data_IF_751673197602
#
_entry.id   IF_751673197602
#
_cell.length_a   1.000
_cell.length_b   1.000
_cell.length_c   1.000
_cell.angle_alpha   90.00
_cell.angle_beta   90.00
_cell.angle_gamma   90.00
#
_symmetry.space_group_name_H-M   'P 1'
#
loop_
_entity.id
_entity.type
_entity.pdbx_description
1 polymer ?
#
# COMPACT_ATOMS: atom_id res chain seq x y z
N UNK A 1 -14.71 3.98 -3.05
CA UNK A 1 -14.18 5.02 -2.13
C UNK A 1 -13.08 6.13 -2.30
N UNK A 2 -13.09 6.89 -2.37
CA UNK A 2 -12.05 8.51 -2.74
C UNK A 2 -11.94 9.20 -1.47
N UNK A 3 -10.74 9.99 -1.66
CA UNK A 3 -10.87 11.00 -1.01
C UNK A 3 -11.31 12.06 -1.22
N UNK A 4 -12.20 13.21 -0.11
CA UNK A 4 -13.03 13.90 -0.76
C UNK A 4 -12.95 15.24 0.04
N UNK A 5 -12.97 16.22 0.33
CA UNK A 5 -13.23 16.95 1.09
C UNK A 5 -14.92 17.50 2.01
N UNK A 6 -14.58 17.34 3.13
CA UNK A 6 -15.81 17.39 4.12
C UNK A 6 -16.30 18.63 4.24
N UNK A 7 -17.87 18.78 3.87
CA UNK A 7 -18.07 20.52 4.28
C UNK A 7 -17.90 20.71 5.66
N UNK A 8 -18.13 19.57 6.08
CA UNK A 8 -18.70 19.90 7.74
C UNK A 8 -17.03 20.41 8.49
N UNK A 9 -16.00 20.47 7.99
CA UNK A 9 -14.56 20.80 8.83
C UNK A 9 -13.52 21.33 7.65
N UNK A 10 -13.86 21.21 6.47
CA UNK A 10 -13.12 21.62 5.50
C UNK A 10 -11.85 20.49 4.81
N UNK A 11 -11.80 19.42 6.08
CA UNK A 11 -10.66 18.52 5.87
C UNK A 11 -10.75 17.29 5.10
N UNK A 12 -9.81 17.05 4.22
CA UNK A 12 -9.74 15.88 3.28
C UNK A 12 -10.02 14.42 3.76
N UNK A 13 -11.31 13.93 3.82
CA UNK A 13 -11.42 12.61 4.34
C UNK A 13 -12.36 11.58 3.37
N UNK A 14 -11.85 9.74 3.75
CA UNK A 14 -12.45 8.92 2.84
C UNK A 14 -14.05 9.16 2.85
N UNK A 15 -14.65 9.43 1.69
CA UNK A 15 -16.21 9.43 1.06
C UNK A 15 -16.18 8.18 0.66
N UNK A 16 -17.43 6.82 1.10
CA UNK A 16 -17.61 6.18 0.61
C UNK A 16 -19.18 6.47 -0.47
N UNK A 17 -18.55 6.14 -1.65
CA UNK A 17 -20.30 5.92 -2.37
C UNK A 17 -20.92 4.92 -2.27
N UNK A 18 -22.11 4.99 -2.02
CA UNK A 18 -23.21 4.45 -2.29
C UNK A 18 -24.58 4.52 -2.57
N UNK A 19 -24.55 4.53 -3.85
CA UNK A 19 -25.81 5.22 -4.36
C UNK A 19 -27.38 4.53 -4.01
N UNK A 20 -27.30 3.94 -2.86
CA UNK A 20 -28.97 3.46 -2.48
C UNK A 20 -28.94 4.20 -1.26
N UNK A 21 -28.19 4.44 -0.55
CA UNK A 21 -28.16 5.69 0.86
C UNK A 21 -27.29 6.85 0.75
N UNK A 22 -27.15 7.30 -0.11
CA UNK A 22 -26.10 8.53 -0.09
C UNK A 22 -25.16 8.31 0.35
N UNK A 23 -23.93 9.16 -0.67
CA UNK A 23 -22.90 9.37 0.24
C UNK A 23 -22.36 9.70 1.07
N UNK A 24 -21.45 8.89 2.41
CA UNK A 24 -20.82 9.13 3.68
C UNK A 24 -19.76 9.05 3.66
N UNK A 25 -19.07 10.32 4.62
CA UNK A 25 -17.69 10.36 5.43
C UNK A 25 -17.34 9.39 6.81
N UNK A 26 -16.29 8.68 6.39
CA UNK A 26 -16.17 7.57 7.22
C UNK A 26 -14.97 8.51 8.12
N UNK A 27 -14.78 7.53 9.73
CA UNK A 27 -14.01 8.30 10.95
C UNK A 27 -12.77 7.57 10.23
N UNK A 28 -11.59 8.48 10.73
CA UNK A 28 -10.20 7.51 10.96
C UNK A 28 -9.95 6.32 11.00
N UNK A 29 -10.57 5.80 11.88
CA UNK A 29 -10.36 4.59 12.21
C UNK A 29 -11.11 3.02 10.93
N UNK A 30 -12.33 3.76 10.69
CA UNK A 30 -12.66 2.93 9.53
C UNK A 30 -11.83 3.12 7.97
N UNK A 31 -11.19 4.36 8.01
CA UNK A 31 -10.49 4.62 6.76
C UNK A 31 -8.79 3.81 6.41
N UNK A 32 -8.56 3.33 8.33
CA UNK A 32 -7.08 2.79 8.69
C UNK A 32 -7.18 1.51 8.32
N UNK A 33 -8.96 1.26 8.76
CA UNK A 33 -9.14 -0.69 8.45
C UNK A 33 -9.31 -0.54 6.69
N UNK A 34 -9.95 0.52 6.23
CA UNK A 34 -9.68 0.21 4.43
C UNK A 34 -8.49 0.30 3.92
N UNK A 35 -7.39 1.04 4.25
CA UNK A 35 -5.80 0.90 3.96
C UNK A 35 -5.55 -0.56 4.05
N UNK A 36 -5.96 -1.37 5.51
CA UNK A 36 -5.01 -2.34 5.89
C UNK A 36 -5.85 -3.32 5.24
N UNK A 37 -7.19 -3.39 5.05
CA UNK A 37 -7.72 -4.57 4.07
C UNK A 37 -6.92 -4.68 2.91
N UNK A 38 -7.26 -3.51 2.26
CA UNK A 38 -6.83 -3.24 0.59
C UNK A 38 -4.96 -3.66 1.02
N UNK A 39 -4.16 -3.15 1.22
CA UNK A 39 -2.49 -3.54 1.75
C UNK A 39 -2.14 -5.15 2.24
N UNK A 40 -3.15 -5.83 3.04
CA UNK A 40 -3.38 -6.82 3.47
C UNK A 40 -3.83 -7.84 1.86
N UNK A 41 -4.73 -7.38 1.17
CA UNK A 41 -4.97 -8.55 0.13
C UNK A 41 -3.89 -8.38 -0.72
N UNK A 42 -3.26 -7.18 -1.53
CA UNK A 42 -2.29 -6.97 -2.82
C UNK A 42 -1.25 -8.00 -1.54
N UNK A 43 -0.83 -7.68 -0.44
CA UNK A 43 0.88 -8.53 -0.21
C UNK A 43 0.41 -9.94 -0.03
N UNK A 44 -0.84 -10.45 0.45
CA UNK A 44 -1.79 -11.75 -0.34
C UNK A 44 -1.02 -12.24 -1.14
N UNK A 45 -1.12 -11.74 -2.51
CA UNK A 45 -1.11 -11.89 -3.74
C UNK A 45 0.70 -11.56 -4.26
N UNK A 46 1.29 -10.98 -3.38
CA UNK A 46 2.79 -10.73 -3.62
C UNK A 46 3.27 -11.89 -3.58
N UNK A 47 4.30 -12.43 -4.25
CA UNK A 47 5.04 -13.71 -4.32
C UNK A 47 6.76 -13.51 -3.82
N UNK A 48 7.02 -14.02 -3.15
CA UNK A 48 8.03 -13.86 -2.42
C UNK A 48 9.73 -14.09 -3.37
N UNK A 49 8.71 -15.45 -3.87
CA UNK A 49 10.42 -16.13 -4.74
C UNK A 49 10.40 -15.76 -6.21
N UNK A 50 9.29 -15.32 -6.42
CA UNK A 50 9.04 -14.62 -7.72
C UNK A 50 8.76 -13.23 -8.12
N UNK A 51 8.89 -12.21 -7.08
CA UNK A 51 8.39 -10.98 -7.11
C UNK A 51 7.16 -10.77 -7.73
N UNK A 52 6.47 -11.44 -8.34
CA UNK A 52 5.10 -11.37 -9.22
C UNK A 52 4.58 -10.67 -7.88
N UNK A 53 3.68 -9.62 -8.55
CA UNK A 53 2.40 -8.89 -7.72
C UNK A 53 1.35 -8.84 -8.53
N UNK A 54 0.02 -8.52 -8.03
CA UNK A 54 -0.84 -7.79 -8.72
C UNK A 54 -0.29 -5.72 -9.23
N UNK A 55 -0.16 -6.02 -10.30
CA UNK A 55 0.05 -4.31 -10.97
C UNK A 55 -0.16 -4.33 -12.57
N UNK A 56 -0.28 -2.52 -12.61
CA UNK A 56 -0.98 -2.10 -12.14
C UNK A 56 -1.99 -1.95 -11.77
N UNK A 57 -1.98 -1.38 -10.28
CA UNK A 57 -3.30 -0.97 -9.51
C UNK A 57 -3.22 0.46 -9.00
N UNK A 58 -4.93 1.11 -8.67
CA UNK A 58 -5.01 2.42 -8.29
C UNK A 58 -6.24 2.28 -7.70
N UNK A 59 -6.39 2.87 -6.33
CA UNK A 59 -7.69 3.33 -5.65
C UNK A 59 -8.61 3.98 -6.36
N UNK A 60 -8.29 5.08 -6.94
CA UNK A 60 -8.66 6.03 -7.68
C UNK A 60 -9.81 5.56 -9.10
N UNK A 61 -8.43 4.47 -9.35
CA UNK A 61 -9.49 3.65 -10.47
C UNK A 61 -10.38 2.73 -10.16
N UNK A 62 -10.88 2.39 -9.28
CA UNK A 62 -12.43 1.53 -8.45
C UNK A 62 -11.50 0.25 -8.78
N UNK A 63 -10.26 -0.02 -8.42
CA UNK A 63 -9.58 -1.67 -8.05
C UNK A 63 -10.01 -1.99 -7.05
N UNK A 64 -10.84 -1.17 -5.77
CA UNK A 64 -11.54 -1.98 -5.04
C UNK A 64 -12.62 -1.30 -3.84
N UNK A 65 -13.11 -2.14 -4.00
CA UNK A 65 -14.55 -1.91 -3.62
C UNK A 65 -14.66 -1.68 -1.77
N UNK A 66 -15.94 -1.07 -1.37
CA UNK A 66 -16.04 -0.84 -0.11
C UNK A 66 -17.39 -0.95 0.23
N UNK A 67 -17.69 -2.20 1.33
CA UNK A 67 -19.00 -2.63 1.81
C UNK A 67 -18.85 -2.14 3.54
N UNK A 68 -20.05 -1.25 3.77
CA UNK A 68 -20.19 -1.28 4.94
C UNK A 68 -21.58 -2.20 5.60
N UNK A 69 -21.02 -2.69 6.96
CA UNK A 69 -22.23 -3.80 7.38
C UNK A 69 -22.64 -3.03 9.41
N UNK A 70 -23.14 -2.43 9.10
CA UNK A 70 -23.22 -2.11 10.62
C UNK A 70 -22.00 -0.99 10.86
N UNK A 71 -21.15 -1.94 11.95
CA UNK A 71 -19.97 -0.92 12.28
C UNK A 71 -18.87 -1.67 11.25
N UNK A 72 -18.80 -2.69 10.68
CA UNK A 72 -18.11 -3.64 9.76
C UNK A 72 -17.83 -2.73 8.51
N UNK A 73 -16.68 -2.56 8.64
CA UNK A 73 -16.41 -2.99 6.85
C UNK A 73 -15.40 -4.06 6.15
N UNK A 74 -15.74 -4.24 4.81
CA UNK A 74 -15.32 -4.99 3.99
C UNK A 74 -15.03 -4.57 2.89
N UNK A 75 -13.21 -5.06 2.57
CA UNK A 75 -12.84 -4.43 1.27
C UNK A 75 -12.69 -5.57 0.27
N UNK A 76 -13.01 -5.55 -0.97
CA UNK A 76 -12.53 -6.70 -1.65
C UNK A 76 -11.92 -5.97 -2.85
N UNK A 77 -10.71 -6.24 -3.79
CA UNK A 77 -10.05 -6.15 -4.90
C UNK A 77 -11.72 -7.00 -5.98
N UNK A 78 -11.75 -5.51 -6.88
CA UNK A 78 -12.51 -6.20 -7.60
C UNK A 78 -12.08 -6.39 -9.46
N UNK A 79 -10.95 -5.67 -9.51
CA UNK A 79 -9.95 -6.14 -11.04
C UNK A 79 -8.32 -6.36 -10.66
N UNK A 80 -7.70 -7.01 -11.28
CA UNK A 80 -6.69 -7.28 -10.97
C UNK A 80 -6.40 -7.24 -12.68
N UNK A 81 -5.42 -6.30 -12.84
CA UNK A 81 -5.12 -6.02 -14.54
C UNK A 81 -4.37 -6.77 -15.27
N UNK A 82 -3.09 -7.57 -14.26
CA UNK A 82 -1.86 -7.97 -14.57
C UNK A 82 -1.93 -8.61 -13.13
N UNK A 83 -0.57 -9.55 -13.02
CA UNK A 83 -0.05 -10.66 -12.22
C UNK A 83 1.58 -10.52 -12.44
N UNK A 84 2.27 -9.97 -12.73
CA UNK A 84 3.53 -10.22 -13.55
C UNK A 84 4.63 -9.94 -11.93
N UNK A 85 6.08 -10.08 -12.10
CA UNK A 85 7.13 -9.74 -11.47
C UNK A 85 7.66 -8.08 -12.18
N UNK A 86 8.18 -7.34 -10.99
CA UNK A 86 9.05 -6.19 -11.61
C UNK A 86 9.74 -6.29 -11.62
N UNK A 87 10.66 -7.40 -11.72
CA UNK A 87 11.79 -8.04 -12.28
C UNK A 87 12.09 -8.79 -13.41
N UNK A 88 12.90 -9.32 -14.54
CA UNK A 88 12.96 -10.60 -14.76
C UNK A 88 13.53 -11.70 -13.81
N UNK A 89 12.55 -12.47 -12.91
CA UNK A 89 13.71 -13.45 -12.43
C UNK A 89 13.07 -14.27 -13.38
N UNK A 90 14.30 -15.29 -14.16
CA UNK A 90 14.29 -16.44 -15.04
C UNK A 90 13.80 -17.45 -14.29
N UNK A 91 13.85 -17.40 -13.16
CA UNK A 91 13.63 -18.93 -12.19
C UNK A 91 13.07 -18.61 -10.55
N UNK A 92 12.50 -19.03 -10.09
CA UNK A 92 12.39 -19.00 -8.57
C UNK A 92 13.86 -18.58 -7.35
N UNK A 93 13.85 -17.39 -6.73
CA UNK A 93 14.70 -17.16 -6.08
C UNK A 93 15.01 -17.71 -4.98
N UNK A 94 16.01 -18.07 -4.06
CA UNK A 94 16.22 -18.86 -2.45
C UNK A 94 17.15 -18.15 -1.23
N UNK A 95 17.71 -17.13 -2.42
CA UNK A 95 18.66 -16.25 -1.56
C UNK A 95 17.48 -15.53 -0.92
N UNK A 96 17.98 -15.35 0.24
CA UNK A 96 16.90 -14.61 1.42
C UNK A 96 16.74 -13.15 1.68
N UNK A 97 18.60 -13.00 1.22
CA UNK A 97 18.62 -11.12 0.58
C UNK A 97 18.24 -10.91 -0.42
N UNK A 98 17.84 -11.56 -1.33
CA UNK A 98 17.53 -11.12 -2.62
C UNK A 98 15.37 -10.94 -2.42
N UNK A 99 15.48 -12.26 -1.62
CA UNK A 99 13.93 -12.18 -0.81
C UNK A 99 13.26 -11.11 -0.27
N UNK A 100 13.77 -10.62 0.99
CA UNK A 100 13.73 -9.47 1.65
C UNK A 100 13.88 -8.36 0.72
N UNK A 101 15.14 -7.71 0.49
CA UNK A 101 15.24 -6.69 -0.80
C UNK A 101 14.44 -6.59 -1.83
N UNK A 102 13.44 -7.55 -2.21
CA UNK A 102 12.35 -7.86 -3.24
C UNK A 102 11.00 -7.24 -2.40
N UNK A 103 10.72 -7.60 -1.01
CA UNK A 103 9.48 -7.59 -0.34
C UNK A 103 9.28 -6.11 0.26
N UNK A 104 11.18 -5.77 0.22
CA UNK A 104 10.73 -4.00 0.67
C UNK A 104 10.61 -3.17 -0.21
N UNK A 105 11.25 -3.58 -1.30
CA UNK A 105 10.57 -2.81 -2.55
C UNK A 105 9.53 -2.63 -2.75
N UNK A 106 8.71 -3.88 -2.71
CA UNK A 106 7.38 -3.85 -2.48
C UNK A 106 6.39 -3.18 -1.79
N UNK A 107 7.10 -3.21 -0.27
CA UNK A 107 6.54 -2.46 -0.04
C UNK A 107 6.56 -0.84 0.44
N UNK A 108 7.57 -0.29 0.05
CA UNK A 108 7.67 0.77 -0.88
C UNK A 108 6.62 1.25 -1.72
N UNK A 109 6.49 0.13 -2.75
CA UNK A 109 5.77 1.09 -3.76
C UNK A 109 4.43 0.45 -3.13
N UNK A 110 3.70 -0.39 -2.14
CA UNK A 110 2.55 -0.44 -1.90
C UNK A 110 2.45 0.81 -1.11
N UNK A 111 3.27 1.73 0.18
CA UNK A 111 3.23 2.16 0.50
C UNK A 111 2.84 3.41 0.11
N UNK A 112 3.50 3.99 -1.58
CA UNK A 112 3.37 5.27 -2.15
C UNK A 112 2.13 5.18 -2.78
N UNK A 113 1.69 3.94 -3.32
CA UNK A 113 0.38 3.60 -3.99
C UNK A 113 -1.00 3.84 -3.47
N UNK A 114 -0.83 3.55 -1.77
CA UNK A 114 -1.76 3.28 -0.76
C UNK A 114 -2.22 5.05 -0.95
N UNK A 115 -0.99 5.93 -0.75
CA UNK A 115 -1.65 7.05 -0.69
C UNK A 115 -1.94 7.85 -1.69
N UNK A 116 -1.96 7.42 -3.12
CA UNK A 116 -2.35 8.53 -4.14
C UNK A 116 -3.78 7.74 -4.50
N UNK A 117 -4.52 8.94 -4.34
CA UNK A 117 -5.78 8.90 -5.08
C UNK A 117 -6.26 10.16 -5.91
N UNK A 118 -7.54 10.54 -5.91
CA UNK A 118 -7.84 11.44 -6.73
C UNK A 118 -9.43 11.99 -6.45
N UNK A 119 -9.04 13.31 -5.94
CA UNK A 119 -9.98 14.33 -5.48
C UNK A 119 -11.43 13.78 -6.00
N UNK A 120 -12.43 13.64 -5.07
CA UNK A 120 -13.72 13.07 -5.33
C UNK A 120 -14.01 12.13 -6.93
N UNK A 121 -12.70 10.82 -6.51
CA UNK A 121 -12.99 9.91 -6.96
C UNK A 121 -12.32 10.35 -8.49
N UNK A 122 -12.59 11.52 -9.12
CA UNK A 122 -11.62 11.39 -10.75
C UNK A 122 -11.14 13.07 -11.27
N UNK A 123 -11.05 14.11 -9.84
CA UNK A 123 -10.03 15.06 -9.78
C UNK A 123 -8.76 15.05 -9.85
N UNK A 124 -8.22 16.01 -9.40
CA UNK A 124 -6.71 15.81 -9.21
C UNK A 124 -6.18 14.54 -8.19
N UNK A 125 -5.08 14.56 -8.41
CA UNK A 125 -4.41 13.92 -7.51
C UNK A 125 -3.70 14.24 -6.41
N UNK A 126 -4.31 13.19 -5.19
CA UNK A 126 -4.37 14.18 -3.35
C UNK A 126 -3.33 12.91 -3.32
N UNK A 127 -2.87 13.05 -2.19
CA UNK A 127 -1.98 12.50 -1.56
C UNK A 127 -2.40 12.44 -0.05
N UNK A 128 -2.70 11.04 0.70
CA UNK A 128 -3.57 10.46 2.00
C UNK A 128 -2.83 10.72 2.94
N UNK A 129 -3.06 11.34 4.38
CA UNK A 129 -2.13 11.60 5.63
C UNK A 129 -1.53 10.31 5.92
N UNK A 130 -1.12 9.92 7.11
CA UNK A 130 -0.74 9.30 7.96
C UNK A 130 -1.57 8.20 8.41
N UNK A 131 -2.65 8.20 8.24
CA UNK A 131 -3.30 6.97 8.54
C UNK A 131 -3.41 5.66 7.40
N UNK A 132 -3.01 6.27 6.09
CA UNK A 132 -2.49 5.56 5.26
C UNK A 132 -1.83 4.35 5.23
N UNK A 133 -0.64 4.80 6.41
CA UNK A 133 0.54 4.38 5.93
C UNK A 133 0.80 3.56 7.60
N UNK A 134 -0.68 3.77 8.05
CA UNK A 134 -1.01 2.55 9.98
C UNK A 134 -1.45 1.59 9.16
N UNK A 135 -2.88 1.65 8.12
CA UNK A 135 -3.22 0.76 7.76
C UNK A 135 -2.41 0.10 6.94
N UNK A 136 -2.04 0.59 5.72
CA UNK A 136 -0.85 -0.44 5.11
C UNK A 136 0.15 -1.25 5.58
N UNK A 137 0.66 -0.76 6.79
CA UNK A 137 1.69 -1.46 7.39
C UNK A 137 1.49 -2.82 8.01
N UNK A 138 0.22 -2.66 8.59
CA UNK A 138 -1.12 -3.66 9.49
C UNK A 138 -1.44 -4.40 8.75
N UNK A 139 -1.74 -3.61 7.61
CA UNK A 139 -2.28 -4.89 6.43
C UNK A 139 -0.84 -5.73 5.64
N UNK A 140 -0.12 -5.21 5.67
CA UNK A 140 1.29 -6.07 4.64
C UNK A 140 1.26 -6.99 6.19
N UNK A 141 1.92 -6.81 7.05
CA UNK A 141 2.22 -7.67 8.32
C UNK A 141 1.15 -9.00 8.08
N UNK A 142 -0.03 -8.75 8.25
CA UNK A 142 -1.11 -9.81 7.79
C UNK A 142 -1.10 -10.57 6.90
N UNK A 143 -0.66 -9.51 5.58
CA UNK A 143 -0.47 -10.42 4.58
C UNK A 143 0.62 -11.91 4.29
N UNK A 144 1.39 -10.97 4.87
CA UNK A 144 2.69 -11.98 5.30
C UNK A 144 2.51 -13.46 6.73
N UNK A 145 1.79 -13.01 7.47
CA UNK A 145 1.14 -13.73 8.31
C UNK A 145 -0.04 -14.29 7.82
N UNK A 146 -0.68 -14.48 7.36
CA UNK A 146 -1.15 -15.47 6.64
C UNK A 146 -0.86 -16.64 5.31
N UNK A 147 -0.05 -15.95 4.82
CA UNK A 147 1.01 -16.77 3.87
C UNK A 147 2.46 -17.46 5.08
N UNK A 148 2.78 -17.17 5.74
CA UNK A 148 2.94 -18.22 6.83
C UNK A 148 2.52 -19.28 7.70
N UNK A 149 1.01 -18.73 7.82
CA UNK A 149 -0.06 -19.73 8.22
C UNK A 149 -0.29 -20.89 7.62
N UNK A 150 -0.51 -20.76 6.12
CA UNK A 150 -0.83 -21.40 5.27
C UNK A 150 0.95 -22.50 4.79
N UNK A 151 1.85 -22.25 5.49
CA UNK A 151 3.14 -23.16 5.35
C UNK A 151 3.48 -22.11 3.94
N UNK A 152 3.51 -21.45 2.65
CA UNK A 152 4.17 -20.83 1.74
C UNK A 152 5.45 -20.44 2.18
N UNK A 153 5.46 -19.90 3.42
CA UNK A 153 6.67 -19.58 3.89
C UNK A 153 7.30 -19.49 5.65
N UNK A 154 8.28 -19.73 5.82
CA UNK A 154 8.56 -19.65 7.43
C UNK A 154 8.26 -19.22 8.12
N UNK A 155 7.17 -19.50 9.36
CA UNK A 155 6.15 -18.85 10.67
C UNK A 155 7.09 -17.87 11.17
N UNK A 156 8.73 -17.64 11.17
CA UNK A 156 9.44 -16.71 11.90
C UNK A 156 9.68 -15.78 10.91
N UNK A 157 9.12 -15.28 9.26
CA UNK A 157 9.82 -15.30 8.27
C UNK A 157 9.24 -13.21 8.78
N UNK A 158 8.51 -13.26 9.12
CA UNK A 158 8.28 -11.31 9.20
C UNK A 158 9.25 -10.97 10.44
N UNK A 159 9.93 -11.61 11.31
CA UNK A 159 10.71 -11.12 12.49
C UNK A 159 12.29 -11.08 12.06
N UNK A 160 12.26 -12.34 11.04
CA UNK A 160 13.64 -11.91 10.36
C UNK A 160 13.84 -11.19 9.40
N UNK A 161 12.74 -10.87 8.69
CA UNK A 161 12.45 -9.48 7.50
C UNK A 161 12.73 -8.38 8.72
N UNK A 162 11.73 -7.86 9.66
CA UNK A 162 12.02 -6.77 10.48
C UNK A 162 13.85 -6.76 10.58
N UNK A 163 14.29 -7.86 11.03
CA UNK A 163 15.65 -7.74 11.85
C UNK A 163 16.26 -7.50 10.80
N UNK A 164 16.43 -7.84 9.62
CA UNK A 164 17.16 -7.47 8.28
C UNK A 164 16.71 -5.81 7.73
N UNK A 165 15.68 -5.43 8.17
CA UNK A 165 15.58 -4.02 8.18
C UNK A 165 15.94 -3.28 9.18
N UNK A 166 16.63 -3.41 10.70
CA UNK A 166 16.75 -2.81 11.44
C UNK A 166 18.26 -2.20 11.26
N UNK A 167 18.61 -2.76 10.14
CA UNK A 167 20.21 -2.68 9.62
C UNK A 167 20.15 -1.36 8.92
N UNK A 168 19.29 -0.92 8.53
CA UNK A 168 18.78 0.68 7.52
C UNK A 168 18.78 2.08 8.04
N UNK A 169 19.53 2.47 7.62
CA UNK A 169 19.28 4.07 7.96
C UNK A 169 17.84 4.90 7.46
N UNK A 170 17.34 5.87 8.00
CA UNK A 170 16.13 6.63 7.10
C UNK A 170 16.72 7.14 5.55
N UNK A 171 17.85 7.85 5.54
CA UNK A 171 18.63 7.80 4.39
C UNK A 171 18.34 6.86 3.42
N UNK A 172 18.88 5.66 3.58
CA UNK A 172 18.90 4.48 3.03
C UNK A 172 17.46 4.02 2.15
N UNK A 173 16.46 4.18 3.16
CA UNK A 173 14.79 4.34 2.53
C UNK A 173 14.20 5.44 1.69
N UNK A 174 15.15 6.63 2.18
CA UNK A 174 14.76 7.92 1.40
C UNK A 174 15.47 7.63 -0.17
N UNK A 175 16.97 7.06 -0.24
CA UNK A 175 17.86 6.72 -1.43
C UNK A 175 17.07 5.79 -2.27
N UNK A 176 16.29 4.68 -1.59
CA UNK A 176 15.69 3.79 -2.51
C UNK A 176 14.51 4.06 -3.13
N UNK A 177 13.43 5.07 -2.22
CA UNK A 177 12.39 5.17 -2.69
C UNK A 177 12.46 6.60 -4.25
N UNK A 178 13.61 7.16 -3.81
CA UNK A 178 14.11 8.24 -4.99
C UNK A 178 14.78 7.30 -6.47
N UNK A 179 15.26 5.64 -6.12
CA UNK A 179 15.17 4.95 -6.97
C UNK A 179 14.44 4.37 -7.56
N UNK A 180 13.41 4.11 -7.07
CA UNK A 180 11.76 3.39 -7.25
C UNK A 180 11.17 4.08 -8.04
N UNK A 181 11.10 5.52 -7.66
CA UNK A 181 10.45 6.62 -8.29
C UNK A 181 11.08 6.98 -9.78
N UNK A 182 12.07 7.28 -9.72
CA UNK A 182 13.13 7.13 -11.17
C UNK A 182 12.56 5.68 -12.10
N UNK A 183 12.04 4.53 -11.54
CA UNK A 183 12.20 3.45 -12.79
C UNK A 183 10.52 3.83 -13.24
N UNK A 184 9.45 4.70 -12.41
CA UNK A 184 8.27 5.03 -13.33
C UNK A 184 8.06 5.77 -14.23
N UNK A 185 6.86 5.96 -14.96
CA UNK A 185 6.65 6.69 -16.09
C UNK A 185 6.67 8.14 -15.62
N UNK A 186 8.22 8.98 -16.04
CA UNK A 186 7.76 9.96 -15.59
C UNK A 186 6.83 11.10 -15.87
N UNK A 187 6.54 10.50 -16.95
CA UNK A 187 5.08 11.40 -17.43
C UNK A 187 3.95 11.35 -16.74
N UNK A 188 3.68 10.34 -16.07
CA UNK A 188 2.60 9.92 -14.93
C UNK A 188 1.90 10.94 -14.49
N UNK A 189 0.94 11.72 -14.42
CA UNK A 189 0.36 12.72 -13.34
C UNK A 189 0.46 12.41 -11.71
N UNK A 190 0.58 11.34 -11.35
CA UNK A 190 1.22 10.92 -10.07
C UNK A 190 2.21 11.25 -9.67
N UNK A 191 3.43 11.93 -10.09
CA UNK A 191 4.99 12.41 -10.18
C UNK A 191 5.43 13.12 -9.65
N UNK A 192 4.79 14.16 -9.53
CA UNK A 192 4.99 15.84 -9.43
C UNK A 192 3.95 15.12 -7.89
N UNK A 193 2.72 14.68 -7.34
CA UNK A 193 2.60 14.67 -6.23
C UNK A 193 3.46 13.62 -5.25
N UNK A 194 4.04 12.79 -6.28
CA UNK A 194 5.07 11.73 -4.91
C UNK A 194 6.05 12.41 -4.53
N UNK A 195 6.95 13.51 -5.89
CA UNK A 195 8.11 13.89 -5.29
C UNK A 195 7.70 15.23 -4.05
N UNK A 196 6.90 15.52 -4.14
CA UNK A 196 6.33 17.01 -3.65
C UNK A 196 6.39 15.88 -1.91
N UNK A 197 6.11 15.09 -1.80
CA UNK A 197 5.76 14.02 -0.29
C UNK A 197 6.88 13.11 -0.24
N UNK A 198 7.70 12.68 -0.82
CA UNK A 198 8.66 11.77 -0.46
C UNK A 198 9.25 11.69 0.04
N UNK A 199 10.05 12.97 0.48
CA UNK A 199 11.17 12.55 1.79
C UNK A 199 10.35 12.26 2.92
N UNK A 200 9.31 12.98 3.69
CA UNK A 200 8.13 13.15 4.43
C UNK A 200 7.33 11.56 4.63
N UNK A 201 7.06 11.21 3.50
CA UNK A 201 6.68 9.61 3.38
C UNK A 201 7.65 8.54 3.68
N UNK A 202 8.66 8.86 3.24
CA UNK A 202 10.24 7.95 3.49
C UNK A 202 10.47 8.17 5.35
N UNK A 203 10.14 9.42 5.46
CA UNK A 203 10.40 9.00 7.17
C UNK A 203 9.29 8.30 7.76
N UNK A 204 7.90 9.03 7.86
CA UNK A 204 7.05 8.11 8.37
C UNK A 204 7.36 6.60 8.06
N UNK A 205 7.10 6.64 6.56
CA UNK A 205 7.73 4.67 6.46
C UNK A 205 8.37 4.19 7.54
N UNK A 206 9.77 4.83 7.38
CA UNK A 206 10.61 4.36 7.98
C UNK A 206 10.64 4.16 9.77
N UNK A 207 9.43 4.70 10.12
CA UNK A 207 9.26 5.08 11.58
C UNK A 207 8.00 3.89 12.13
N UNK A 208 7.49 4.05 10.80
CA UNK A 208 6.01 2.69 10.37
C UNK A 208 7.01 1.23 10.73
N UNK A 209 7.73 0.93 9.81
CA UNK A 209 8.37 -0.18 9.55
C UNK A 209 9.29 -0.50 10.72
N UNK A 210 9.87 -0.18 11.91
CA UNK A 210 10.81 -0.27 13.10
C UNK A 210 9.58 -1.29 13.80
N UNK A 211 7.81 -0.81 14.01
CA UNK A 211 7.40 -1.56 14.68
C UNK A 211 6.37 -3.00 13.94
N UNK A 212 7.02 -2.85 13.00
CA UNK A 212 6.68 -4.69 11.77
C UNK A 212 6.41 -5.95 13.28
#
# INVERSE_FOLDING_TARGET
FHISKDPSDGKEKILIWDNLNGNFFISTDKAIEIYRQASMIMSCFYNIYTFEQIFPWHHAAGDFVVKQTGDSLDVKLISARQHSSLFEPTVQTKDQGLIFEGLFMFLVVLSIRMRLDRIDGTGDIVWADNMSIEGTIRGFREGIIIKSKSGVIPYNFIDEFRIYHQSRSEEDLFELSKVIINSFNQSAPDIPVICRNLAKHSSELFHAVKNL
#
